data_IF_020378321823
#
_entry.id   IF_020378321823
#
_cell.length_a   1.000
_cell.length_b   1.000
_cell.length_c   1.000
_cell.angle_alpha   90.00
_cell.angle_beta   90.00
_cell.angle_gamma   90.00
#
_symmetry.space_group_name_H-M   'P 1'
#
loop_
_entity.id
_entity.type
_entity.pdbx_description
1 polymer ?
#
# COMPACT_ATOMS: atom_id res chain seq x y z
N UNK A 1 0.17 -12.27 9.11
CA UNK A 1 0.63 -10.93 9.90
C UNK A 1 2.33 -10.87 9.64
N UNK A 2 3.42 -11.71 10.26
CA UNK A 2 5.01 -11.05 10.26
C UNK A 2 5.90 -11.38 9.20
N UNK A 3 4.95 -12.30 8.39
CA UNK A 3 5.81 -12.92 6.90
C UNK A 3 5.92 -12.45 6.21
N UNK A 4 4.67 -11.27 5.62
CA UNK A 4 4.93 -10.79 4.22
C UNK A 4 4.93 -9.07 4.34
N UNK A 5 5.55 -8.37 5.49
CA UNK A 5 5.46 -7.13 5.57
C UNK A 5 7.26 -6.60 5.54
N UNK A 6 7.28 -6.31 4.34
CA UNK A 6 8.23 -5.63 3.87
C UNK A 6 9.02 -4.38 4.57
N UNK A 7 10.50 -3.58 4.41
CA UNK A 7 10.32 -2.60 5.03
C UNK A 7 10.01 -1.07 5.07
N UNK A 8 9.56 -1.42 3.93
CA UNK A 8 8.93 0.24 3.24
C UNK A 8 7.33 0.09 3.74
N UNK A 9 7.24 -0.94 3.98
CA UNK A 9 5.41 -0.99 4.77
C UNK A 9 5.91 -0.89 6.34
N UNK A 10 7.01 -1.08 6.92
CA UNK A 10 6.98 -1.00 8.14
C UNK A 10 7.66 0.57 8.64
N UNK A 11 8.72 1.46 7.22
CA UNK A 11 8.83 2.23 7.45
C UNK A 11 7.75 3.46 7.12
N UNK A 12 6.71 3.42 6.23
CA UNK A 12 5.54 4.00 6.27
C UNK A 12 4.57 4.35 7.61
N UNK A 13 4.45 2.86 8.14
CA UNK A 13 3.68 2.89 9.29
C UNK A 13 4.31 3.62 10.37
N UNK A 14 5.26 3.35 10.38
CA UNK A 14 5.72 3.93 11.74
C UNK A 14 6.23 5.71 11.75
N UNK A 15 6.61 5.90 10.56
CA UNK A 15 6.46 7.64 10.15
C UNK A 15 5.65 8.12 10.27
N UNK A 16 4.40 7.46 10.37
CA UNK A 16 3.28 7.83 10.11
C UNK A 16 2.66 8.45 11.84
N UNK A 17 2.73 6.96 12.66
CA UNK A 17 2.91 7.08 13.71
C UNK A 17 3.11 8.09 14.70
N UNK A 18 4.69 8.09 14.11
CA UNK A 18 5.56 9.12 15.29
C UNK A 18 5.05 10.94 14.59
N UNK A 19 4.63 11.25 13.36
CA UNK A 19 3.51 12.24 13.48
C UNK A 19 2.28 12.28 13.76
N UNK A 20 1.62 11.51 14.53
CA UNK A 20 -0.03 11.27 15.28
C UNK A 20 -1.07 11.19 14.30
N UNK A 21 -0.07 10.55 13.05
CA UNK A 21 -1.66 10.02 11.57
C UNK A 21 -1.50 8.52 12.55
N UNK A 22 -2.77 8.08 12.66
CA UNK A 22 -3.37 6.74 13.11
C UNK A 22 -3.28 5.97 11.29
N UNK A 23 -1.99 4.43 12.29
CA UNK A 23 -1.98 3.90 10.31
C UNK A 23 -2.38 2.42 11.13
N UNK A 24 -2.46 1.56 9.87
CA UNK A 24 -2.92 0.36 10.38
C UNK A 24 -1.89 -0.88 8.95
N UNK A 25 -2.06 -2.01 9.80
CA UNK A 25 -1.38 -3.24 8.25
C UNK A 25 -2.64 -3.41 7.91
N UNK A 26 -2.29 -4.35 6.42
CA UNK A 26 -2.96 -5.25 6.12
C UNK A 26 -2.85 -6.28 5.17
N UNK A 27 -3.20 -6.93 5.34
CA UNK A 27 -3.13 -8.32 4.50
C UNK A 27 -4.24 -8.32 3.46
N UNK A 28 -3.95 -9.26 2.67
CA UNK A 28 -4.67 -8.95 0.97
C UNK A 28 -4.69 -10.47 0.75
N UNK A 29 -5.81 -11.15 0.76
CA UNK A 29 -5.86 -12.42 -0.17
C UNK A 29 -6.26 -12.04 -1.80
N UNK A 30 -5.36 -12.74 -2.59
CA UNK A 30 -5.77 -12.24 -4.15
C UNK A 30 -6.14 -14.25 -4.39
N UNK A 31 -6.70 -13.48 -5.65
CA UNK A 31 -7.38 -15.23 -5.75
C UNK A 31 -6.87 -15.63 -7.18
N UNK A 32 -5.78 -16.42 -6.86
CA UNK A 32 -5.08 -17.13 -7.31
C UNK A 32 -3.41 -16.83 -7.66
N UNK A 33 -3.19 -15.37 -6.62
CA UNK A 33 -1.91 -14.87 -6.55
C UNK A 33 -1.01 -15.11 -5.14
N UNK A 34 -0.32 -14.55 -5.17
CA UNK A 34 0.63 -14.01 -3.95
C UNK A 34 -0.03 -12.90 -2.79
N UNK A 35 -0.46 -13.55 -1.41
CA UNK A 35 -0.77 -12.75 -0.52
C UNK A 35 -0.12 -11.23 -0.72
N UNK A 36 -0.65 -10.09 -0.77
CA UNK A 36 -0.34 -8.78 -0.54
C UNK A 36 -0.45 -8.14 1.08
N UNK A 37 0.53 -7.33 1.08
CA UNK A 37 0.46 -6.23 2.03
C UNK A 37 0.71 -4.98 2.12
N UNK A 38 -0.10 -4.20 2.39
CA UNK A 38 -0.51 -2.95 2.67
C UNK A 38 -0.34 -1.70 3.76
N UNK A 39 0.35 -0.51 3.91
CA UNK A 39 -0.78 0.44 5.32
C UNK A 39 -2.05 1.09 4.71
N UNK A 40 -2.90 1.06 6.39
CA UNK A 40 -4.27 1.64 5.79
C UNK A 40 -4.11 2.39 6.66
N UNK A 41 -5.32 3.69 6.39
CA UNK A 41 -5.48 5.07 7.39
C UNK A 41 -7.07 5.33 7.51
N UNK A 42 -7.36 5.21 8.51
CA UNK A 42 -8.45 6.21 8.74
C UNK A 42 -8.75 7.18 8.92
N UNK A 43 -9.20 7.62 7.89
CA UNK A 43 -9.15 9.52 7.18
C UNK A 43 -10.98 9.89 7.83
N UNK A 44 -10.80 11.11 8.08
CA UNK A 44 -11.88 11.80 8.55
C UNK A 44 -12.44 12.08 7.27
N UNK A 45 -11.96 12.43 5.80
CA UNK A 45 -12.79 12.77 4.60
C UNK A 45 -12.84 12.10 3.57
N UNK A 46 -12.50 10.91 3.82
CA UNK A 46 -12.62 9.67 2.90
C UNK A 46 -12.74 8.43 3.50
N UNK A 47 -12.73 8.08 4.76
CA UNK A 47 -13.09 6.77 5.24
C UNK A 47 -11.37 6.02 5.49
N UNK A 48 -11.33 4.63 5.05
CA UNK A 48 -10.58 4.03 5.18
C UNK A 48 -9.40 4.17 3.58
N UNK A 49 -8.44 4.35 3.90
CA UNK A 49 -7.56 5.08 2.51
C UNK A 49 -6.80 2.72 2.58
N UNK A 50 -5.98 2.48 1.84
CA UNK A 50 -5.41 1.59 1.49
C UNK A 50 -4.04 2.17 0.83
N UNK A 51 -3.10 1.79 1.19
CA UNK A 51 -1.59 2.39 0.63
C UNK A 51 -0.34 1.35 0.39
N UNK A 52 -0.74 1.34 -0.93
CA UNK A 52 0.68 0.06 -1.58
C UNK A 52 1.49 1.09 -1.78
N UNK A 53 2.83 0.93 -0.70
CA UNK A 53 3.80 1.91 -0.84
C UNK A 53 5.56 0.83 -1.35
N UNK A 54 5.07 -0.19 -1.36
CA UNK A 54 5.76 -1.64 -2.40
C UNK A 54 6.50 -0.93 -3.55
N UNK A 55 7.97 -1.40 -4.15
CA UNK A 55 8.41 -1.22 -5.40
C UNK A 55 8.86 0.47 -5.59
N UNK A 56 9.16 0.88 -4.59
CA UNK A 56 9.54 2.56 -4.97
C UNK A 56 10.97 2.56 -5.49
N UNK A 57 11.97 2.05 -4.68
CA UNK A 57 13.06 2.33 -4.98
C UNK A 57 13.46 1.11 -6.25
N UNK A 58 12.99 0.63 -6.91
CA UNK A 58 13.22 0.15 -8.74
C UNK A 58 12.12 1.54 -9.23
N UNK A 59 11.50 1.99 -8.74
CA UNK A 59 10.53 3.17 -9.83
C UNK A 59 10.97 4.56 -9.47
N UNK A 60 12.12 4.76 -8.81
CA UNK A 60 12.28 6.16 -8.82
C UNK A 60 13.00 6.62 -10.13
N UNK A 61 13.05 6.47 -10.87
CA UNK A 61 14.13 6.36 -12.15
C UNK A 61 12.91 6.40 -13.52
N UNK A 62 11.72 5.47 -12.74
CA UNK A 62 10.90 5.50 -14.35
C UNK A 62 9.91 6.53 -13.57
N UNK A 63 9.35 6.94 -12.40
CA UNK A 63 8.39 7.78 -11.99
C UNK A 63 8.24 9.03 -12.66
N UNK A 64 9.07 10.00 -12.80
CA UNK A 64 9.28 10.95 -14.13
C UNK A 64 8.97 10.42 -15.59
N UNK A 65 8.68 9.34 -16.09
CA UNK A 65 8.89 9.03 -17.58
C UNK A 65 7.36 8.15 -17.80
N UNK A 66 7.19 7.72 -16.20
CA UNK A 66 5.94 6.95 -16.13
C UNK A 66 4.87 8.28 -16.60
N UNK A 67 5.13 9.45 -15.62
CA UNK A 67 4.36 10.17 -15.37
C UNK A 67 4.02 10.80 -16.92
N UNK A 68 4.69 11.21 -17.67
CA UNK A 68 5.04 11.26 -19.03
C UNK A 68 3.84 10.45 -19.78
N UNK A 69 4.04 9.15 -19.48
CA UNK A 69 3.32 8.48 -20.42
C UNK A 69 2.24 7.93 -20.15
N UNK A 70 2.10 8.07 -18.73
CA UNK A 70 0.43 7.23 -17.93
C UNK A 70 -0.52 8.56 -17.67
N UNK A 71 0.23 10.01 -17.40
CA UNK A 71 -0.73 10.90 -16.79
C UNK A 71 -0.65 10.90 -15.72
N UNK A 72 -0.68 11.89 -14.47
CA UNK A 72 -1.07 11.92 -12.97
C UNK A 72 -1.17 10.42 -12.39
N UNK A 73 -2.10 10.12 -12.89
CA UNK A 73 -2.70 8.79 -11.98
C UNK A 73 -2.65 7.75 -13.12
N UNK A 74 -2.13 6.49 -12.96
CA UNK A 74 -2.47 5.09 -13.80
C UNK A 74 -3.62 4.09 -13.01
N UNK A 75 -4.67 3.91 -13.28
CA UNK A 75 -5.15 2.30 -12.66
C UNK A 75 -4.50 0.85 -12.88
N UNK A 76 -4.34 -0.06 -12.88
CA UNK A 76 -4.30 -1.33 -12.88
C UNK A 76 -4.70 -2.10 -12.42
N UNK A 77 -5.19 -3.12 -12.52
CA UNK A 77 -5.73 -4.45 -11.88
C UNK A 77 -4.99 -5.18 -11.39
N UNK A 78 -4.81 -5.32 -10.05
CA UNK A 78 -4.70 -6.40 -9.46
C UNK A 78 -4.65 -7.69 -9.55
N UNK A 79 -6.28 -8.10 -9.55
CA UNK A 79 -6.67 -9.35 -9.13
C UNK A 79 -8.06 -9.21 -8.88
N UNK A 80 -8.91 -10.06 -8.00
CA UNK A 80 -9.64 -10.15 -7.32
C UNK A 80 -9.43 -10.40 -5.85
N UNK A 81 -9.92 -9.17 -5.05
CA UNK A 81 -9.58 -10.05 -3.58
C UNK A 81 -10.71 -10.90 -2.95
N UNK A 82 -10.19 -11.84 -2.27
CA UNK A 82 -10.73 -13.10 -1.80
C UNK A 82 -10.98 -13.09 -0.10
N UNK A 83 -9.99 -12.12 0.01
CA UNK A 83 -10.29 -12.04 1.66
C UNK A 83 -9.55 -10.76 2.22
N UNK A 84 -9.41 -9.88 3.28
CA UNK A 84 -9.12 -8.96 3.80
C UNK A 84 -8.99 -8.79 5.40
N UNK A 85 -8.13 -8.87 5.72
CA UNK A 85 -7.26 -8.55 7.24
C UNK A 85 -6.64 -7.17 7.66
N UNK A 86 -7.01 -6.70 8.59
CA UNK A 86 -6.82 -5.10 8.58
C UNK A 86 -6.46 -5.40 10.51
N UNK A 87 -4.85 -4.68 10.40
CA UNK A 87 -4.29 -4.74 11.73
C UNK A 87 -4.00 -3.41 12.44
N UNK A 88 -4.41 -3.06 12.86
CA UNK A 88 -4.65 -1.48 13.84
C UNK A 88 -3.41 -1.28 15.07
#
# INVERSE_FOLDING_TARGET
>A
MRRYLSSEIYLLHNNAEVNGIRAGFVEIDLVGREPHALNVFNTTDRGIVFVDCTGIDDRKVSLKEQEKFLGSYFWDSLGIVEDIEIYW
#
